data_IF_882785344665
#
_entry.id   IF_882785344665
#
_cell.length_a   1.000
_cell.length_b   1.000
_cell.length_c   1.000
_cell.angle_alpha   90.00
_cell.angle_beta   90.00
_cell.angle_gamma   90.00
#
_symmetry.space_group_name_H-M   'P 1'
#
loop_
_entity.id
_entity.type
_entity.pdbx_description
1 polymer ?
#
# COMPACT_ATOMS: atom_id res chain seq x y z
N UNK A 1 12.46 68.22 -73.78
CA UNK A 1 13.22 67.52 -74.01
C UNK A 1 13.99 66.46 -72.42
N UNK A 2 13.41 66.48 -71.23
CA UNK A 2 12.78 65.91 -69.87
C UNK A 2 13.56 64.56 -70.00
N UNK A 3 14.24 64.20 -69.30
CA UNK A 3 14.66 62.99 -68.87
C UNK A 3 14.51 62.35 -67.71
N UNK A 4 13.68 61.69 -67.64
CA UNK A 4 12.90 61.13 -66.13
C UNK A 4 14.12 60.08 -65.57
N UNK A 5 14.81 60.27 -64.51
CA UNK A 5 15.60 59.20 -64.06
C UNK A 5 14.99 58.82 -62.52
N UNK A 6 13.97 58.21 -62.72
CA UNK A 6 13.33 57.30 -61.52
C UNK A 6 14.46 56.48 -60.98
N UNK A 7 14.31 56.52 -59.86
CA UNK A 7 15.86 55.79 -59.03
C UNK A 7 15.13 54.81 -58.40
N UNK A 8 14.66 53.50 -58.42
CA UNK A 8 14.37 52.54 -57.69
C UNK A 8 14.81 52.65 -56.32
N UNK A 9 14.19 51.99 -55.00
CA UNK A 9 14.81 52.14 -53.65
C UNK A 9 15.16 50.36 -53.60
N UNK A 10 16.29 50.35 -53.17
CA UNK A 10 16.90 49.22 -52.31
C UNK A 10 15.80 49.17 -51.36
N UNK A 11 15.84 47.88 -51.64
CA UNK A 11 14.95 46.74 -50.61
C UNK A 11 16.75 46.77 -49.49
N UNK A 12 16.78 47.40 -48.40
CA UNK A 12 17.05 47.12 -47.19
C UNK A 12 17.13 45.67 -46.47
N UNK A 13 17.43 44.21 -46.99
CA UNK A 13 17.20 43.45 -46.20
C UNK A 13 17.66 43.63 -44.77
N UNK A 14 16.35 43.55 -43.61
CA UNK A 14 16.55 43.37 -41.75
C UNK A 14 16.99 42.37 -41.94
N UNK A 15 18.24 42.19 -41.75
CA UNK A 15 18.80 40.85 -40.90
C UNK A 15 18.54 41.02 -39.54
N UNK A 16 17.48 41.09 -39.23
CA UNK A 16 17.18 41.42 -37.42
C UNK A 16 17.21 39.46 -36.85
N UNK A 17 18.34 39.42 -36.49
CA UNK A 17 19.03 38.01 -36.32
C UNK A 17 18.84 38.62 -34.79
N UNK A 18 17.39 37.66 -34.68
CA UNK A 18 17.56 37.87 -32.81
C UNK A 18 18.49 36.89 -32.43
N UNK A 19 19.27 37.23 -31.08
CA UNK A 19 20.23 36.46 -30.82
C UNK A 19 19.70 36.10 -29.64
N UNK A 20 19.16 34.88 -29.87
CA UNK A 20 18.85 33.38 -29.00
C UNK A 20 19.54 33.90 -27.59
N UNK A 21 18.57 33.87 -26.61
CA UNK A 21 18.93 34.02 -25.29
C UNK A 21 20.07 33.03 -25.14
N UNK A 22 21.23 33.08 -23.90
CA UNK A 22 21.74 31.98 -23.34
C UNK A 22 21.04 30.87 -23.19
N UNK A 23 19.93 30.52 -22.31
CA UNK A 23 19.10 29.39 -22.05
C UNK A 23 18.65 29.22 -23.11
N UNK A 24 18.14 30.06 -23.86
CA UNK A 24 17.41 29.25 -25.11
C UNK A 24 18.01 28.33 -26.62
N UNK A 25 19.14 28.84 -26.44
CA UNK A 25 20.68 27.90 -27.38
C UNK A 25 20.42 26.55 -26.37
N UNK A 26 20.81 26.64 -24.50
CA UNK A 26 20.36 25.70 -24.15
C UNK A 26 19.81 24.60 -24.20
N UNK A 27 18.02 25.41 -24.20
CA UNK A 27 16.97 24.65 -24.19
C UNK A 27 17.02 23.49 -26.24
N UNK A 28 17.24 24.52 -26.90
CA UNK A 28 17.63 23.63 -28.43
C UNK A 28 18.40 22.77 -28.78
N UNK A 29 19.72 22.86 -27.86
CA UNK A 29 20.70 21.97 -28.25
C UNK A 29 20.27 20.42 -27.04
N UNK A 30 19.71 20.43 -26.08
CA UNK A 30 19.08 19.79 -25.36
C UNK A 30 18.05 18.98 -25.95
N UNK A 31 16.82 19.86 -26.19
CA UNK A 31 16.01 18.93 -27.16
C UNK A 31 16.41 18.16 -28.29
N UNK A 32 17.44 18.46 -29.13
CA UNK A 32 17.48 17.92 -30.08
C UNK A 32 18.69 16.72 -29.77
N UNK A 33 18.74 16.17 -28.43
CA UNK A 33 19.52 14.81 -28.18
C UNK A 33 18.91 14.23 -26.92
N UNK A 34 18.15 14.94 -26.34
CA UNK A 34 17.54 14.14 -25.14
C UNK A 34 15.70 14.55 -25.28
N UNK A 35 15.13 14.14 -24.91
CA UNK A 35 13.82 13.98 -24.50
C UNK A 35 13.92 13.95 -22.90
N UNK A 36 12.68 15.09 -22.53
CA UNK A 36 12.83 15.51 -20.85
C UNK A 36 11.18 15.65 -20.56
N UNK A 37 10.98 15.04 -19.28
CA UNK A 37 9.89 15.17 -18.65
C UNK A 37 10.06 15.55 -17.65
N UNK A 38 8.95 16.16 -16.79
CA UNK A 38 9.02 16.08 -14.85
C UNK A 38 7.83 15.61 -14.49
N UNK A 39 8.66 14.06 -13.76
CA UNK A 39 7.50 13.55 -12.95
C UNK A 39 7.01 14.01 -11.66
N UNK A 40 6.18 14.07 -11.97
CA UNK A 40 4.82 14.81 -10.82
C UNK A 40 4.97 13.74 -9.75
N UNK A 41 4.89 12.79 -9.75
CA UNK A 41 5.43 11.33 -8.24
C UNK A 41 6.09 11.87 -7.58
N UNK A 42 7.62 11.74 -8.47
CA UNK A 42 8.78 11.96 -7.89
C UNK A 42 9.17 13.10 -7.36
N UNK A 43 8.22 14.23 -8.19
CA UNK A 43 9.11 15.52 -8.51
C UNK A 43 10.60 16.02 -8.80
N UNK A 44 10.37 15.19 -9.73
CA UNK A 44 11.78 15.19 -10.57
C UNK A 44 11.76 15.12 -12.15
N UNK A 45 13.35 16.07 -12.86
CA UNK A 45 12.93 15.69 -13.53
C UNK A 45 13.30 14.46 -14.05
N UNK A 46 13.30 13.71 -15.55
CA UNK A 46 13.81 12.69 -16.52
C UNK A 46 14.21 12.97 -17.95
N UNK A 47 14.84 11.83 -18.05
CA UNK A 47 15.11 12.48 -19.81
C UNK A 47 15.45 11.19 -20.30
N UNK A 48 15.85 11.16 -21.28
CA UNK A 48 16.00 9.84 -22.38
C UNK A 48 17.22 10.16 -23.53
N UNK A 49 17.80 9.53 -23.91
CA UNK A 49 17.97 10.11 -25.84
C UNK A 49 16.81 9.69 -26.55
N UNK A 50 16.62 10.88 -27.82
CA UNK A 50 15.99 10.50 -28.52
C UNK A 50 16.33 9.25 -29.53
N UNK A 51 17.33 9.18 -29.62
CA UNK A 51 17.58 7.90 -30.62
C UNK A 51 18.22 7.07 -30.08
N UNK A 52 17.33 6.60 -28.65
CA UNK A 52 17.25 5.24 -28.04
C UNK A 52 16.04 5.09 -27.60
N UNK A 53 15.95 3.64 -27.97
CA UNK A 53 14.23 2.82 -26.93
C UNK A 53 14.27 2.87 -25.73
N UNK A 54 15.25 3.58 -25.29
CA UNK A 54 15.61 3.63 -23.67
C UNK A 54 14.65 3.92 -22.69
N UNK A 55 14.20 3.44 -21.53
CA UNK A 55 12.77 4.15 -20.74
C UNK A 55 13.67 5.95 -19.79
N UNK A 56 12.61 6.42 -19.34
CA UNK A 56 12.71 7.50 -18.99
C UNK A 56 13.62 7.06 -17.61
N UNK A 57 14.86 7.66 -17.25
CA UNK A 57 15.58 8.16 -16.55
C UNK A 57 15.68 9.27 -15.50
N UNK A 58 15.99 9.21 -13.87
CA UNK A 58 16.10 10.52 -13.22
C UNK A 58 17.18 10.92 -13.54
N UNK A 59 17.02 12.58 -13.53
CA UNK A 59 18.39 13.01 -13.93
C UNK A 59 18.89 13.20 -12.51
N UNK A 60 20.10 12.83 -12.72
CA UNK A 60 21.11 13.04 -11.71
C UNK A 60 22.18 13.85 -11.64
N UNK A 61 22.90 14.44 -10.57
CA UNK A 61 23.87 15.15 -10.21
C UNK A 61 24.99 14.46 -10.89
N UNK A 62 25.18 13.57 -11.66
CA UNK A 62 26.28 12.89 -12.62
C UNK A 62 25.79 13.40 -13.92
N UNK A 63 24.41 13.36 -14.15
CA UNK A 63 23.42 13.99 -15.78
C UNK A 63 23.64 15.66 -16.24
N UNK A 64 23.45 16.24 -14.90
CA UNK A 64 23.73 17.79 -14.64
C UNK A 64 24.93 17.96 -15.17
N UNK A 65 25.90 17.17 -14.94
CA UNK A 65 27.52 17.19 -14.73
C UNK A 65 28.15 17.29 -16.55
N UNK A 66 27.26 15.84 -16.76
CA UNK A 66 27.23 15.68 -17.77
C UNK A 66 27.39 16.76 -18.87
N UNK A 67 25.87 17.07 -18.63
CA UNK A 67 25.16 17.99 -19.99
C UNK A 67 25.70 19.40 -20.02
N UNK A 68 26.06 19.83 -18.35
CA UNK A 68 26.72 21.18 -18.86
C UNK A 68 28.19 20.56 -19.44
N UNK A 69 29.47 20.11 -19.15
CA UNK A 69 30.05 19.50 -20.12
C UNK A 69 29.79 19.56 -21.75
N UNK A 70 28.80 18.70 -21.79
CA UNK A 70 28.69 18.45 -23.34
C UNK A 70 28.36 19.79 -23.84
N UNK A 71 27.42 20.66 -23.30
CA UNK A 71 27.11 22.39 -23.52
C UNK A 71 28.66 22.85 -23.88
N UNK A 72 29.42 22.92 -23.06
CA UNK A 72 30.51 23.50 -23.08
C UNK A 72 31.46 22.90 -24.56
N UNK A 73 31.50 22.08 -24.22
CA UNK A 73 32.37 21.11 -25.42
C UNK A 73 31.87 21.00 -27.08
N UNK A 74 30.47 21.04 -26.91
CA UNK A 74 29.81 20.90 -28.26
C UNK A 74 29.43 22.15 -29.11
N UNK A 75 28.57 23.25 -28.27
CA UNK A 75 27.96 24.36 -28.54
C UNK A 75 28.90 25.80 -28.00
N UNK A 76 30.35 25.76 -27.00
CA UNK A 76 30.92 26.32 -26.33
C UNK A 76 29.88 27.32 -24.88
N UNK A 77 29.10 27.23 -24.69
CA UNK A 77 28.15 27.37 -23.73
C UNK A 77 28.63 27.04 -22.35
N UNK A 78 28.91 27.84 -21.69
CA UNK A 78 29.71 27.80 -20.51
C UNK A 78 28.17 28.21 -19.63
N UNK A 79 27.77 27.06 -19.06
CA UNK A 79 26.75 27.52 -17.76
C UNK A 79 27.11 26.28 -16.48
N UNK A 80 26.10 26.38 -15.54
CA UNK A 80 26.27 26.20 -14.44
C UNK A 80 25.32 24.93 -14.39
N UNK A 81 25.28 23.34 -13.27
CA UNK A 81 24.50 22.47 -13.13
C UNK A 81 23.23 23.17 -12.69
N UNK A 82 23.02 23.96 -11.65
CA UNK A 82 22.25 24.92 -11.22
C UNK A 82 20.93 25.72 -12.27
N UNK A 83 22.27 26.22 -13.02
CA UNK A 83 21.50 26.57 -14.09
C UNK A 83 20.74 25.70 -14.99
N UNK A 84 21.07 24.88 -15.51
CA UNK A 84 19.85 23.52 -16.17
C UNK A 84 19.71 22.64 -15.42
N UNK A 85 19.25 22.93 -13.86
CA UNK A 85 18.44 22.30 -13.42
C UNK A 85 17.26 23.22 -13.26
N UNK A 86 17.32 24.39 -12.90
CA UNK A 86 16.69 24.83 -13.13
C UNK A 86 15.58 25.23 -14.51
N UNK A 87 16.60 24.75 -15.68
CA UNK A 87 15.66 24.77 -16.68
C UNK A 87 14.31 23.19 -17.16
N UNK A 88 15.38 22.56 -16.57
CA UNK A 88 15.08 21.39 -16.86
C UNK A 88 13.49 21.02 -15.55
N UNK A 89 13.61 22.01 -14.57
CA UNK A 89 12.19 22.12 -13.11
C UNK A 89 11.38 23.27 -13.64
N UNK A 90 11.39 23.42 -14.77
CA UNK A 90 10.51 24.54 -15.37
C UNK A 90 9.55 24.02 -16.38
N UNK A 91 8.66 24.62 -17.11
CA UNK A 91 7.50 24.40 -18.16
C UNK A 91 8.02 23.83 -19.30
N UNK A 92 10.00 24.02 -19.62
CA UNK A 92 10.29 23.51 -20.27
C UNK A 92 10.45 21.38 -20.27
N UNK A 93 10.60 21.19 -19.29
CA UNK A 93 10.09 19.91 -19.42
C UNK A 93 8.41 19.15 -18.87
N UNK A 94 7.76 18.84 -19.36
CA UNK A 94 6.40 18.70 -19.69
C UNK A 94 6.23 17.64 -18.81
N UNK A 95 5.04 18.15 -17.95
CA UNK A 95 4.46 17.54 -16.44
C UNK A 95 4.10 16.20 -16.78
N UNK A 96 4.30 14.95 -16.81
CA UNK A 96 3.90 13.81 -16.71
C UNK A 96 3.70 13.22 -15.47
N UNK A 97 2.44 12.35 -15.24
CA UNK A 97 2.22 11.36 -13.90
C UNK A 97 2.33 9.95 -14.28
N UNK A 98 3.30 9.16 -14.47
CA UNK A 98 3.75 8.44 -15.43
C UNK A 98 3.15 6.91 -14.63
N UNK A 99 2.89 6.91 -13.19
CA UNK A 99 1.68 5.88 -13.20
C UNK A 99 0.39 5.89 -13.62
N UNK A 100 -0.10 7.48 -14.23
CA UNK A 100 -1.77 7.19 -14.30
C UNK A 100 -1.44 6.91 -15.98
N UNK A 101 -0.21 7.74 -16.30
CA UNK A 101 -0.11 7.11 -17.86
C UNK A 101 0.32 5.80 -18.30
N UNK A 102 0.54 5.05 -17.10
CA UNK A 102 0.76 3.88 -17.48
C UNK A 102 -0.69 2.63 -17.84
N UNK A 103 -1.53 3.12 -16.55
CA UNK A 103 -2.73 2.76 -16.78
C UNK A 103 -3.68 3.19 -17.82
N UNK A 104 -3.63 4.53 -18.28
CA UNK A 104 -4.42 5.14 -19.31
C UNK A 104 -3.86 4.70 -21.00
N UNK A 105 -2.66 3.65 -21.02
CA UNK A 105 -1.98 3.32 -21.79
C UNK A 105 -2.26 1.91 -22.47
N UNK A 106 -2.44 1.19 -21.17
CA UNK A 106 -3.00 -0.36 -21.16
C UNK A 106 -4.03 -0.66 -22.13
N UNK A 107 -4.07 -1.49 -22.71
CA UNK A 107 -5.41 -2.00 -23.74
C UNK A 107 -6.39 -2.59 -22.43
N UNK A 108 -7.70 -2.71 -23.11
CA UNK A 108 -8.88 -3.21 -21.99
C UNK A 108 -9.15 -4.11 -22.45
N UNK A 109 -8.89 -5.22 -21.47
CA UNK A 109 -9.13 -6.77 -21.51
C UNK A 109 -10.36 -7.40 -20.92
N UNK A 110 -10.81 -8.00 -21.46
CA UNK A 110 -12.59 -8.45 -21.00
C UNK A 110 -11.95 -9.53 -20.49
N UNK A 111 -12.24 -9.63 -18.85
CA UNK A 111 -12.41 -10.98 -17.98
C UNK A 111 -13.12 -12.16 -18.84
N UNK A 112 -13.88 -11.79 -19.25
CA UNK A 112 -14.54 -13.10 -19.65
C UNK A 112 -14.37 -13.68 -20.77
N UNK A 113 -13.50 -13.15 -21.12
CA UNK A 113 -12.16 -14.29 -22.41
C UNK A 113 -11.12 -14.51 -22.08
N UNK A 114 -10.05 -13.14 -20.87
CA UNK A 114 -8.79 -13.28 -20.86
C UNK A 114 -8.67 -14.38 -19.58
N UNK A 115 -9.47 -13.57 -18.59
CA UNK A 115 -9.29 -14.68 -16.98
C UNK A 115 -7.34 -14.21 -16.05
N UNK A 116 -6.96 -13.49 -16.74
CA UNK A 116 -6.07 -13.08 -15.88
C UNK A 116 -5.64 -13.08 -14.67
N UNK A 117 -6.31 -12.26 -13.78
CA UNK A 117 -6.93 -12.29 -12.48
C UNK A 117 -6.48 -13.75 -11.82
N UNK A 118 -7.59 -14.70 -12.80
CA UNK A 118 -7.76 -15.67 -11.77
C UNK A 118 -6.66 -16.75 -12.06
N UNK A 119 -6.01 -16.44 -13.45
CA UNK A 119 -4.71 -17.27 -13.31
C UNK A 119 -3.71 -16.91 -12.26
N UNK A 120 -3.46 -15.64 -12.13
CA UNK A 120 -2.82 -15.10 -10.91
C UNK A 120 -3.07 -15.59 -10.06
N UNK A 121 -4.49 -15.56 -9.26
CA UNK A 121 -4.94 -16.07 -7.61
C UNK A 121 -4.73 -17.62 -7.99
N UNK A 122 -4.72 -18.26 -8.82
CA UNK A 122 -4.07 -19.57 -9.01
C UNK A 122 -3.00 -20.23 -8.83
N UNK A 123 -1.81 -19.11 -8.53
CA UNK A 123 -0.43 -19.45 -8.59
C UNK A 123 -0.39 -19.48 -6.81
N UNK A 124 -1.68 -19.00 -5.82
CA UNK A 124 -1.47 -19.05 -4.29
C UNK A 124 -2.52 -20.22 -4.25
N UNK A 125 -2.48 -20.99 -3.19
CA UNK A 125 -3.13 -21.64 -2.25
C UNK A 125 -3.37 -21.32 -0.80
N UNK A 126 -4.56 -20.76 -0.84
CA UNK A 126 -4.71 -20.46 0.97
C UNK A 126 -5.85 -21.09 1.09
N UNK A 127 -5.93 -21.28 2.54
CA UNK A 127 -6.97 -21.67 3.34
C UNK A 127 -7.96 -21.55 3.10
N UNK A 128 -8.58 -20.22 2.50
CA UNK A 128 -10.22 -20.13 1.74
C UNK A 128 -9.94 -19.53 0.56
N UNK A 129 -10.51 -20.42 0.11
CA UNK A 129 -10.42 -19.86 -2.05
C UNK A 129 -10.95 -19.61 -2.51
N UNK A 130 -12.27 -19.53 -1.42
CA UNK A 130 -13.86 -18.87 -1.99
C UNK A 130 -13.70 -17.72 -1.99
N UNK A 131 -13.09 -17.43 -1.23
CA UNK A 131 -12.70 -15.63 -0.99
C UNK A 131 -11.88 -15.13 -1.39
N UNK A 132 -10.60 -15.80 -1.81
CA UNK A 132 -9.20 -15.34 -2.48
C UNK A 132 -9.08 -14.69 -3.66
N UNK A 133 -10.09 -15.89 -4.68
CA UNK A 133 -10.37 -14.53 -5.73
C UNK A 133 -11.04 -12.88 -5.91
N UNK A 134 -12.35 -13.74 -5.23
CA UNK A 134 -13.10 -12.39 -4.95
C UNK A 134 -12.73 -11.11 -4.06
N UNK A 135 -11.86 -10.79 -3.09
CA UNK A 135 -11.39 -10.38 -2.49
C UNK A 135 -10.34 -9.47 -2.88
N UNK A 136 -9.03 -10.24 -4.03
CA UNK A 136 -8.35 -10.21 -4.46
C UNK A 136 -8.23 -8.99 -5.65
N UNK A 137 -9.69 -9.61 -6.24
CA UNK A 137 -10.21 -8.68 -7.45
C UNK A 137 -10.51 -6.99 -6.91
N UNK A 138 -11.41 -6.95 -6.23
CA UNK A 138 -11.63 -5.70 -5.38
C UNK A 138 -10.43 -4.65 -4.88
N UNK A 139 -9.15 -6.09 -4.27
CA UNK A 139 -7.89 -4.85 -4.00
C UNK A 139 -7.35 -4.54 -5.02
N UNK A 140 -7.10 -5.29 -5.81
CA UNK A 140 -6.82 -4.87 -7.22
C UNK A 140 -7.07 -3.64 -8.34
N UNK A 141 -8.52 -4.11 -8.08
CA UNK A 141 -9.45 -2.67 -8.29
C UNK A 141 -9.39 -1.65 -7.75
N UNK A 142 -8.76 -1.35 -6.39
CA UNK A 142 -8.64 -0.59 -5.53
C UNK A 142 -7.33 0.18 -5.78
N UNK A 143 -6.60 -0.52 -6.49
CA UNK A 143 -4.83 -0.12 -6.46
C UNK A 143 -5.42 0.99 -8.01
N UNK A 144 -6.00 0.14 -8.82
CA UNK A 144 -6.40 1.10 -10.31
C UNK A 144 -7.06 2.39 -9.60
N UNK A 145 -8.15 2.24 -9.28
CA UNK A 145 -9.10 3.22 -8.70
C UNK A 145 -8.26 4.19 -7.71
N UNK A 146 -7.53 3.76 -6.76
CA UNK A 146 -6.11 5.06 -6.19
C UNK A 146 -5.16 5.49 -7.09
N UNK A 147 -5.13 4.82 -7.88
CA UNK A 147 -4.03 5.61 -9.16
C UNK A 147 -4.52 6.47 -9.84
N UNK A 148 -5.38 6.60 -10.48
CA UNK A 148 -6.41 7.03 -11.22
C UNK A 148 -7.34 8.55 -10.44
N UNK A 149 -7.36 8.42 -9.37
CA UNK A 149 -7.81 9.18 -8.62
C UNK A 149 -6.81 10.31 -7.45
N UNK A 150 -6.81 11.61 -7.79
CA UNK A 150 -6.00 12.61 -6.84
C UNK A 150 -6.80 12.85 -5.85
N UNK A 151 -8.32 12.69 -5.59
CA UNK A 151 -8.81 12.60 -4.75
C UNK A 151 -9.35 11.89 -3.46
N UNK A 152 -9.22 11.81 -2.30
CA UNK A 152 -9.23 10.95 -1.81
C UNK A 152 -8.37 9.56 -1.70
N UNK A 153 -8.58 8.77 -1.12
CA UNK A 153 -7.61 7.21 -0.59
C UNK A 153 -9.14 6.41 -0.99
N UNK A 154 -8.66 5.53 -2.09
CA UNK A 154 -9.78 4.81 -2.77
C UNK A 154 -9.52 3.39 -2.48
N UNK A 155 -8.33 2.89 -2.16
CA UNK A 155 -7.94 1.74 -1.37
C UNK A 155 -7.51 1.89 -0.26
N UNK A 156 -8.56 0.90 0.75
CA UNK A 156 -8.49 1.51 2.24
C UNK A 156 -8.09 -0.11 3.09
N UNK A 157 -7.09 -0.89 1.90
CA UNK A 157 -7.23 -2.17 2.52
C UNK A 157 -5.67 -2.26 2.43
N UNK A 158 -4.77 -3.17 3.21
CA UNK A 158 -3.83 -4.02 3.25
C UNK A 158 -4.17 -5.43 2.62
N UNK A 159 -3.40 -5.76 1.74
CA UNK A 159 -3.45 -6.79 1.28
C UNK A 159 -3.01 -7.73 1.97
N UNK A 160 -2.51 -8.69 3.23
CA UNK A 160 -1.75 -9.62 4.04
C UNK A 160 -1.86 -11.12 3.64
N UNK A 161 -0.56 -11.50 3.34
CA UNK A 161 -0.20 -12.73 3.13
C UNK A 161 0.40 -13.79 4.40
N UNK A 162 0.06 -14.44 5.06
CA UNK A 162 0.32 -14.74 6.04
C UNK A 162 0.65 -16.65 5.50
N UNK A 163 1.32 -16.94 7.28
CA UNK A 163 1.65 -18.50 6.45
C UNK A 163 3.07 -18.75 7.08
N UNK A 164 4.06 -19.91 7.06
CA UNK A 164 5.32 -20.35 7.25
C UNK A 164 6.37 -19.69 6.59
N UNK A 165 7.53 -19.35 6.93
CA UNK A 165 8.18 -18.97 6.71
C UNK A 165 9.33 -19.66 4.66
N UNK A 166 9.93 -18.85 4.25
CA UNK A 166 10.37 -19.35 2.94
C UNK A 166 9.58 -20.06 2.00
N UNK A 167 7.81 -19.60 1.78
CA UNK A 167 6.91 -19.88 1.08
C UNK A 167 6.93 -18.38 -0.09
N UNK A 168 7.86 -17.36 -0.20
CA UNK A 168 7.83 -16.83 -1.30
C UNK A 168 6.79 -15.64 -1.51
N UNK A 169 6.23 -15.86 -0.41
CA UNK A 169 4.85 -14.33 -0.23
C UNK A 169 5.60 -13.01 -0.52
N UNK A 170 6.55 -12.61 0.18
CA UNK A 170 7.22 -11.38 -0.01
C UNK A 170 7.22 -10.82 -1.72
N UNK A 171 7.87 -11.92 -2.45
CA UNK A 171 8.79 -11.94 -3.69
C UNK A 171 7.41 -11.95 -4.52
N UNK A 172 6.21 -12.78 -4.04
CA UNK A 172 5.30 -12.49 -4.89
C UNK A 172 4.38 -11.20 -4.82
N UNK A 173 4.48 -10.75 -3.97
CA UNK A 173 3.35 -9.63 -3.67
C UNK A 173 4.34 -8.29 -4.44
N UNK A 174 5.72 -8.51 -4.33
CA UNK A 174 6.62 -7.52 -4.95
C UNK A 174 6.27 -8.19 -6.59
N UNK A 175 6.27 -9.08 -6.90
CA UNK A 175 5.61 -9.59 -8.46
C UNK A 175 4.48 -8.62 -8.79
N UNK A 176 3.69 -8.57 -8.33
CA UNK A 176 2.62 -7.64 -8.71
C UNK A 176 3.12 -6.34 -9.25
N UNK A 177 3.82 -5.59 -8.66
CA UNK A 177 3.98 -4.56 -9.37
C UNK A 177 4.48 -4.62 -10.50
N UNK A 178 4.47 -4.20 -11.65
CA UNK A 178 4.47 -4.16 -13.16
C UNK A 178 6.20 -3.78 -13.73
N UNK A 179 6.51 -4.55 -14.22
CA UNK A 179 8.15 -4.22 -14.70
C UNK A 179 8.48 -2.81 -14.84
N UNK A 180 7.77 -2.22 -15.74
CA UNK A 180 7.92 -0.45 -15.65
C UNK A 180 7.43 0.11 -14.30
N UNK A 181 6.70 -0.17 -13.59
CA UNK A 181 6.60 0.58 -12.57
C UNK A 181 7.44 0.09 -11.52
N UNK A 182 8.44 -0.62 -11.47
CA UNK A 182 9.03 -1.20 -10.13
C UNK A 182 10.23 -0.16 -9.49
N UNK A 183 10.25 1.36 -9.80
CA UNK A 183 10.47 2.39 -9.59
C UNK A 183 9.64 3.30 -8.24
N UNK A 184 8.15 2.47 -8.69
CA UNK A 184 7.54 3.08 -7.49
C UNK A 184 6.91 1.49 -6.47
N UNK A 185 7.30 0.87 -6.52
CA UNK A 185 7.72 -0.48 -5.67
C UNK A 185 8.56 0.28 -4.46
N UNK A 186 7.92 0.01 -3.13
CA UNK A 186 8.48 0.05 -1.79
C UNK A 186 8.06 -1.48 -0.92
N UNK A 187 9.54 -2.30 -0.75
CA UNK A 187 9.77 -3.34 0.03
C UNK A 187 10.55 -2.82 1.16
N UNK A 188 10.31 -3.10 2.49
CA UNK A 188 10.99 -3.37 3.66
C UNK A 188 9.67 -3.08 4.96
N UNK A 189 10.49 -2.46 5.87
CA UNK A 189 9.89 -1.97 7.55
C UNK A 189 9.65 -0.51 6.74
N UNK A 190 8.69 -0.15 7.42
CA UNK A 190 7.59 1.27 7.65
C UNK A 190 8.14 1.85 9.35
N UNK A 191 8.00 2.78 9.73
CA UNK A 191 8.41 3.69 10.71
C UNK A 191 7.04 4.33 10.68
N UNK A 192 5.29 3.88 11.09
CA UNK A 192 4.09 4.71 10.98
C UNK A 192 3.98 5.72 11.76
N UNK A 193 5.08 5.97 13.25
CA UNK A 193 4.96 7.15 13.52
C UNK A 193 5.90 7.96 12.72
N UNK A 194 6.74 7.98 12.24
CA UNK A 194 7.75 8.95 11.59
C UNK A 194 7.23 9.54 9.74
N UNK A 195 7.23 10.88 10.02
CA UNK A 195 6.45 12.20 8.87
C UNK A 195 7.62 11.10 7.73
N UNK A 196 8.34 10.72 7.25
CA UNK A 196 9.34 10.05 6.06
C UNK A 196 8.06 9.17 5.62
N UNK A 197 7.08 8.74 6.20
CA UNK A 197 5.97 7.39 5.87
C UNK A 197 5.19 8.36 4.88
N UNK A 198 4.86 9.52 4.65
CA UNK A 198 4.26 10.27 4.07
C UNK A 198 4.77 10.91 2.51
N UNK A 199 6.23 10.41 2.74
CA UNK A 199 6.99 10.35 1.33
C UNK A 199 6.47 9.21 0.64
N UNK A 200 6.23 7.96 1.04
CA UNK A 200 6.01 6.62 0.76
C UNK A 200 4.34 6.45 0.47
N UNK A 201 3.49 7.38 0.83
CA UNK A 201 2.39 7.69 0.49
C UNK A 201 2.35 7.74 -0.54
N UNK A 202 2.70 9.33 -0.75
CA UNK A 202 2.79 10.23 -2.60
C UNK A 202 3.72 9.80 -3.28
N UNK A 203 4.27 9.02 -3.07
CA UNK A 203 5.59 8.64 -4.06
C UNK A 203 5.74 7.06 -4.85
N UNK A 204 4.60 6.00 -3.99
CA UNK A 204 4.71 4.47 -4.20
C UNK A 204 3.66 4.52 -4.95
N UNK A 205 3.51 3.42 -5.55
CA UNK A 205 1.96 2.81 -6.32
C UNK A 205 2.11 1.61 -4.96
N UNK A 206 3.29 0.61 -4.43
CA UNK A 206 2.64 -0.34 -3.69
C UNK A 206 3.98 0.19 -2.76
N UNK A 207 3.15 -0.38 -1.44
CA UNK A 207 3.97 -0.56 -0.39
C UNK A 207 3.69 -1.81 0.78
N UNK A 208 5.15 -2.70 -0.04
CA UNK A 208 5.11 -3.94 0.76
C UNK A 208 5.75 -4.06 1.96
N UNK A 209 5.12 -3.91 3.31
CA UNK A 209 5.63 -4.31 4.35
C UNK A 209 5.85 -5.53 4.89
N UNK A 210 7.88 -6.00 4.84
CA UNK A 210 8.09 -6.96 4.85
C UNK A 210 8.35 -7.55 6.40
N UNK A 211 7.46 -8.77 6.86
CA UNK A 211 7.68 -9.06 8.19
C UNK A 211 7.59 -8.39 9.25
N UNK A 212 6.67 -7.26 9.48
CA UNK A 212 6.89 -6.33 10.54
C UNK A 212 5.33 -6.57 11.06
N UNK A 213 4.64 -6.58 10.30
CA UNK A 213 2.87 -6.30 11.32
C UNK A 213 2.67 -6.94 12.76
N UNK A 214 3.33 -8.45 12.80
CA UNK A 214 3.53 -9.37 13.96
C UNK A 214 4.88 -8.32 15.09
N UNK A 215 5.21 -7.37 14.76
CA UNK A 215 6.08 -6.78 15.68
C UNK A 215 5.73 -5.68 16.09
N UNK A 216 4.38 -4.77 15.41
CA UNK A 216 3.51 -4.05 15.89
C UNK A 216 3.36 -3.82 17.32
N UNK A 217 3.38 -3.12 17.62
CA UNK A 217 2.45 -2.55 19.40
C UNK A 217 1.23 -2.03 18.81
N UNK A 218 0.65 -1.87 19.61
CA UNK A 218 -1.43 -1.54 19.65
C UNK A 218 -1.27 -0.10 19.09
N UNK A 219 0.22 0.73 19.36
CA UNK A 219 -0.70 2.10 18.95
C UNK A 219 0.35 2.54 17.58
N UNK A 220 1.78 1.82 16.95
CA UNK A 220 1.78 1.29 15.36
C UNK A 220 0.84 0.98 14.64
N UNK A 221 0.36 -0.05 15.05
CA UNK A 221 -0.85 -0.85 14.55
C UNK A 221 -2.47 0.36 13.87
N UNK A 222 -2.38 0.91 15.36
CA UNK A 222 -3.82 1.70 14.93
C UNK A 222 -3.16 3.29 13.89
N UNK A 223 -2.08 3.33 13.98
CA UNK A 223 -0.88 4.66 13.23
C UNK A 223 -1.13 3.99 11.83
N UNK A 224 -0.61 2.83 11.73
CA UNK A 224 -0.41 2.01 10.28
C UNK A 224 -2.00 2.60 10.06
N UNK A 225 -3.34 2.00 10.25
CA UNK A 225 -4.21 1.82 10.27
C UNK A 225 -4.97 3.51 9.41
N UNK A 226 -4.65 4.00 10.04
CA UNK A 226 -4.79 5.45 9.74
C UNK A 226 -4.16 5.95 8.75
N UNK A 227 -2.88 5.50 8.24
CA UNK A 227 -2.19 5.85 7.48
C UNK A 227 -2.45 5.42 5.97
N UNK A 228 -3.07 3.93 6.21
CA UNK A 228 -4.09 2.72 4.86
C UNK A 228 -4.99 3.77 4.67
N UNK A 229 -5.40 4.78 5.08
CA UNK A 229 -7.08 5.07 5.17
C UNK A 229 -6.70 6.55 4.55
N UNK A 230 -6.03 7.36 5.07
CA UNK A 230 -5.31 8.81 4.80
C UNK A 230 -6.17 9.44 3.48
N UNK A 231 -6.86 10.61 3.01
CA UNK A 231 -7.36 10.79 2.13
C UNK A 231 -5.69 11.21 1.38
N UNK A 232 -5.41 12.31 1.87
CA UNK A 232 -3.87 13.49 1.20
C UNK A 232 -3.00 13.00 2.50
N UNK A 233 -1.31 13.46 1.97
CA UNK A 233 -0.68 13.90 2.77
C UNK A 233 0.13 14.92 2.93
N UNK A 234 0.24 16.07 3.97
CA UNK A 234 0.80 16.91 3.73
C UNK A 234 2.27 17.10 4.54
N UNK A 235 3.44 17.56 3.91
CA UNK A 235 4.66 17.33 4.26
C UNK A 235 5.27 18.32 3.41
N UNK A 236 6.97 18.71 4.13
CA UNK A 236 7.40 19.29 2.69
C UNK A 236 8.97 18.12 2.67
N UNK A 237 9.09 18.12 1.14
CA UNK A 237 10.41 17.36 0.79
C UNK A 237 11.24 18.10 1.23
N UNK A 238 12.57 17.11 1.57
CA UNK A 238 13.80 17.38 1.70
C UNK A 238 14.43 18.59 0.44
N UNK A 239 14.69 19.93 1.03
CA UNK A 239 15.24 21.37 0.24
C UNK A 239 14.26 22.02 -0.23
N UNK A 240 12.60 21.71 -0.32
CA UNK A 240 11.58 22.41 -0.65
C UNK A 240 11.21 23.79 0.38
N UNK A 241 10.70 24.80 0.33
CA UNK A 241 10.48 25.51 0.95
C UNK A 241 9.24 25.21 1.51
N UNK A 242 8.24 24.77 1.12
CA UNK A 242 6.56 25.21 1.37
C UNK A 242 6.31 23.62 1.61
N UNK A 243 5.34 23.59 2.39
CA UNK A 243 4.54 22.22 2.91
C UNK A 243 3.52 22.43 1.61
N UNK A 244 3.21 21.17 1.08
CA UNK A 244 2.34 21.17 0.01
C UNK A 244 1.34 19.65 0.71
N UNK A 245 0.52 19.68 -0.01
CA UNK A 245 -0.30 18.79 -0.06
C UNK A 245 -0.46 17.62 -1.56
N UNK A 246 -0.29 16.34 -1.05
CA UNK A 246 0.36 15.11 -2.09
C UNK A 246 -0.78 14.21 -2.06
N UNK A 247 -1.66 13.71 -3.36
CA UNK A 247 -2.25 12.91 -2.96
C UNK A 247 -1.93 11.66 -2.77
N UNK A 248 -2.85 10.55 -2.41
CA UNK A 248 -2.20 9.00 -1.49
C UNK A 248 -2.50 7.99 -3.00
N UNK A 249 -1.19 8.02 -3.13
CA UNK A 249 -0.90 7.20 -3.96
C UNK A 249 -0.91 5.62 -3.83
N UNK A 250 -0.25 5.30 -2.71
CA UNK A 250 0.01 4.06 -2.09
C UNK A 250 -1.31 2.75 -2.01
N UNK A 251 -1.08 1.59 -2.70
CA UNK A 251 -1.67 0.76 -2.09
C UNK A 251 -0.89 -0.39 -0.84
N UNK A 252 -1.28 -0.65 0.07
CA UNK A 252 -1.00 -1.43 1.16
C UNK A 252 -0.78 -2.58 0.99
N UNK A 253 0.32 -3.46 0.86
CA UNK A 253 0.27 -5.13 1.41
C UNK A 253 1.40 -5.40 1.90
N UNK A 254 1.39 -6.60 2.73
CA UNK A 254 2.58 -7.50 3.47
C UNK A 254 2.68 -8.61 3.62
N UNK A 255 3.63 -8.98 4.05
CA UNK A 255 4.05 -10.78 4.03
C UNK A 255 4.43 -10.58 5.99
N UNK A 256 3.74 -11.67 6.42
CA UNK A 256 3.09 -12.13 7.57
C UNK A 256 4.31 -13.51 7.95
N UNK A 257 4.76 -13.44 8.81
CA UNK A 257 5.35 -15.41 9.34
C UNK A 257 4.71 -15.53 10.57
N UNK A 258 3.50 -16.70 10.27
CA UNK A 258 2.97 -17.24 10.86
C UNK A 258 1.00 -16.93 11.06
N UNK A 259 0.47 -16.53 11.75
CA UNK A 259 -1.35 -16.41 11.79
C UNK A 259 -1.28 -15.25 12.30
N UNK A 260 -0.36 -14.99 13.69
CA UNK A 260 -0.96 -14.52 14.53
C UNK A 260 -0.60 -12.94 15.04
N UNK A 261 -1.16 -11.94 14.25
CA UNK A 261 -0.40 -10.63 13.97
C UNK A 261 -1.37 -9.73 14.17
N UNK A 262 -2.46 -9.94 14.38
CA UNK A 262 -4.04 -8.60 14.53
C UNK A 262 -3.75 -8.31 16.09
N UNK A 263 -3.69 -7.14 16.69
CA UNK A 263 -3.49 -6.96 18.12
C UNK A 263 -5.15 -6.61 18.95
N UNK A 264 -5.35 -5.59 17.72
CA UNK A 264 -6.92 -4.89 17.75
C UNK A 264 -7.89 -5.66 17.40
N UNK A 265 -9.58 -6.16 17.76
CA UNK A 265 -10.09 -6.65 17.21
C UNK A 265 -10.87 -5.88 16.59
N UNK A 266 -11.30 -4.75 16.78
CA UNK A 266 -12.05 -3.54 16.60
C UNK A 266 -11.40 -2.50 15.13
N UNK A 267 -10.75 -2.87 14.77
CA UNK A 267 -9.88 -2.23 13.57
C UNK A 267 -9.58 -2.96 12.24
N UNK A 268 -9.66 -4.46 12.16
CA UNK A 268 -9.08 -5.86 11.73
C UNK A 268 -9.84 -5.34 10.06
N UNK A 269 -10.69 -4.62 9.90
CA UNK A 269 -11.47 -4.20 8.49
C UNK A 269 -10.34 -3.93 7.34
N UNK A 270 -9.63 -3.12 7.46
CA UNK A 270 -8.13 -2.61 6.73
C UNK A 270 -7.35 -3.54 6.63
N UNK A 271 -6.98 -5.10 7.03
CA UNK A 271 -6.51 -5.86 6.57
C UNK A 271 -6.89 -7.11 6.00
N UNK A 272 -6.39 -7.39 4.73
CA UNK A 272 -7.08 -9.06 4.03
C UNK A 272 -6.56 -9.49 4.14
N UNK A 273 -6.48 -10.38 5.38
CA UNK A 273 -5.57 -11.50 5.61
C UNK A 273 -5.94 -12.61 4.67
N UNK A 274 -5.14 -13.37 3.75
CA UNK A 274 -4.88 -15.05 3.48
C UNK A 274 -3.62 -16.10 3.93
N UNK A 275 -4.37 -16.92 4.63
CA UNK A 275 -3.11 -17.40 4.91
C UNK A 275 -2.89 -18.86 3.84
N UNK A 276 -1.44 -18.72 3.33
CA UNK A 276 -0.70 -19.37 2.54
C UNK A 276 -0.38 -20.75 2.77
N UNK A 277 -1.07 -21.92 2.02
CA UNK A 277 -0.41 -23.10 1.98
C UNK A 277 0.77 -23.39 0.98
N UNK A 278 0.36 -23.46 0.19
CA UNK A 278 1.26 -23.32 -1.42
C UNK A 278 1.33 -22.45 -2.52
N UNK A 279 2.54 -21.94 -2.66
CA UNK A 279 2.76 -21.12 -3.55
C UNK A 279 3.37 -21.45 -5.17
N UNK A 280 3.26 -21.17 -6.56
CA UNK A 280 3.73 -21.65 -7.38
C UNK A 280 4.07 -19.96 -7.65
N UNK A 281 5.92 -19.66 -7.56
CA UNK A 281 5.77 -18.55 -7.93
C UNK A 281 7.13 -18.20 -9.24
N UNK A 282 7.06 -19.62 -9.97
CA UNK A 282 7.86 -19.70 -11.25
C UNK A 282 6.22 -19.48 -12.39
N UNK A 283 5.28 -20.04 -11.99
CA UNK A 283 3.81 -19.34 -13.11
C UNK A 283 3.80 -18.21 -12.51
N UNK A 284 3.53 -17.64 -11.34
CA UNK A 284 3.43 -15.97 -11.67
C UNK A 284 4.46 -15.08 -11.87
N UNK A 285 5.83 -15.84 -11.85
CA UNK A 285 7.01 -14.44 -12.74
C UNK A 285 7.04 -14.76 -14.29
N UNK A 286 6.32 -15.80 -14.36
CA UNK A 286 5.69 -16.13 -15.99
C UNK A 286 4.84 -15.06 -16.51
N UNK A 287 3.95 -14.33 -16.05
CA UNK A 287 2.63 -13.72 -16.06
C UNK A 287 3.21 -12.74 -16.71
N UNK A 288 2.11 -11.81 -17.58
CA UNK A 288 2.41 -10.50 -17.73
C UNK A 288 1.68 -9.35 -17.21
N UNK A 289 2.26 -9.00 -15.78
CA UNK A 289 1.09 -8.02 -15.36
C UNK A 289 0.67 -6.72 -15.62
N UNK A 290 0.81 -6.90 -16.77
CA UNK A 290 0.54 -5.56 -17.99
C UNK A 290 -0.70 -5.97 -18.38
N UNK A 291 -0.97 -7.37 -19.21
CA UNK A 291 -2.05 -8.06 -19.15
C UNK A 291 -3.41 -8.32 -18.22
N UNK A 292 -2.51 -8.34 -16.85
CA UNK A 292 -3.78 -8.60 -15.47
C UNK A 292 -3.96 -7.12 -14.88
N UNK A 293 -3.31 -5.44 -14.96
CA UNK A 293 -3.97 -4.95 -14.87
C UNK A 293 -4.57 -4.30 -16.30
N UNK A 294 -4.52 -4.78 -17.33
CA UNK A 294 -5.46 -4.50 -18.33
C UNK A 294 -6.82 -5.11 -18.38
N UNK A 295 -7.02 -6.44 -17.93
CA UNK A 295 -8.36 -7.19 -17.48
C UNK A 295 -8.78 -6.01 -16.03
N UNK A 296 -8.34 -5.64 -14.98
CA UNK A 296 -8.36 -5.00 -13.84
C UNK A 296 -9.15 -3.85 -14.05
N UNK A 297 -7.78 -2.93 -15.24
CA UNK A 297 -8.66 -1.38 -15.53
C UNK A 297 -10.17 -1.75 -16.17
N UNK A 298 -10.34 -2.87 -17.34
CA UNK A 298 -11.53 -3.30 -18.03
C UNK A 298 -12.73 -2.75 -16.61
N UNK A 299 -12.36 -3.80 -15.48
CA UNK A 299 -13.23 -4.15 -14.44
C UNK A 299 -13.40 -2.73 -13.75
N UNK A 300 -12.35 -2.06 -13.75
CA UNK A 300 -12.60 -0.51 -12.83
C UNK A 300 -13.52 0.26 -14.16
N UNK A 301 -12.90 0.39 -15.10
CA UNK A 301 -14.13 1.15 -15.92
C UNK A 301 -15.66 0.55 -16.21
N UNK A 302 -15.79 -0.62 -16.13
CA UNK A 302 -17.43 -0.92 -15.77
C UNK A 302 -18.02 -0.76 -15.04
N UNK A 303 -17.66 -0.06 -13.75
CA UNK A 303 -18.42 0.17 -12.49
C UNK A 303 -17.87 -0.83 -11.78
N UNK A 304 -17.09 -1.61 -11.48
CA UNK A 304 -16.99 -2.79 -10.23
C UNK A 304 -17.24 -1.96 -9.15
N UNK A 305 -17.83 -2.68 -7.73
CA UNK A 305 -17.38 -2.51 -6.81
C UNK A 305 -16.54 -2.67 -6.28
N UNK A 306 -15.75 -2.14 -5.94
CA UNK A 306 -14.12 -2.82 -4.96
C UNK A 306 -13.96 -2.62 -3.99
N UNK A 307 -15.31 -1.33 -3.24
CA UNK A 307 -15.51 -1.30 -1.46
C UNK A 307 -16.31 -2.55 -0.80
N UNK A 308 -15.78 -2.78 0.22
CA UNK A 308 -16.63 -3.64 1.26
C UNK A 308 -18.05 -3.44 1.67
N UNK A 309 -18.82 -3.54 1.74
CA UNK A 309 -20.21 -3.24 1.96
C UNK A 309 -20.39 -3.72 3.30
N UNK A 310 -21.50 -3.31 4.29
CA UNK A 310 -21.43 -3.67 6.01
C UNK A 310 -21.54 -4.98 6.19
N UNK A 311 -21.91 -5.63 5.46
CA UNK A 311 -22.16 -7.69 5.62
C UNK A 311 -20.77 -7.92 5.27
N UNK A 312 -20.32 -7.64 4.02
CA UNK A 312 -19.01 -8.08 3.73
C UNK A 312 -17.85 -7.77 4.94
N UNK A 313 -18.05 -6.29 5.17
CA UNK A 313 -16.80 -6.53 6.86
C UNK A 313 -17.26 -7.02 7.65
N UNK A 314 -18.43 -7.91 8.27
CA UNK A 314 -19.00 -8.53 9.38
C UNK A 314 -18.28 -9.91 8.78
N UNK A 315 -17.99 -10.36 7.67
CA UNK A 315 -17.82 -11.66 6.92
C UNK A 315 -16.04 -11.54 7.43
N UNK A 316 -15.59 -10.53 6.84
CA UNK A 316 -14.22 -10.29 6.67
C UNK A 316 -13.99 -9.99 7.96
N UNK A 317 -14.11 -9.64 8.99
CA UNK A 317 -13.90 -9.37 10.44
C UNK A 317 -14.00 -11.01 11.07
N UNK A 318 -15.05 -11.96 11.02
CA UNK A 318 -15.41 -13.35 11.30
C UNK A 318 -13.71 -14.13 10.57
N UNK A 319 -13.35 -14.07 9.59
CA UNK A 319 -12.51 -14.69 8.88
C UNK A 319 -11.19 -14.06 9.48
N UNK A 320 -10.95 -12.97 9.89
CA UNK A 320 -9.67 -12.53 10.55
C UNK A 320 -9.46 -12.64 11.88
N UNK A 321 -10.79 -13.63 12.62
CA UNK A 321 -10.44 -13.83 14.02
C UNK A 321 -9.47 -15.27 14.13
N UNK A 322 -9.16 -15.70 13.27
CA UNK A 322 -8.26 -16.90 13.48
C UNK A 322 -6.65 -15.92 13.32
N UNK A 323 -6.91 -14.87 12.84
CA UNK A 323 -5.35 -14.18 12.80
C UNK A 323 -4.93 -12.88 13.89
N UNK A 324 -6.12 -12.85 14.80
CA UNK A 324 -5.67 -12.30 16.17
C UNK A 324 -5.02 -12.99 17.32
N UNK A 325 -3.92 -12.32 17.83
CA UNK A 325 -2.81 -12.46 18.66
C UNK A 325 -3.93 -13.03 19.82
N UNK A 326 -3.54 -14.43 20.22
CA UNK A 326 -4.14 -15.25 21.45
C UNK A 326 -3.66 -14.68 22.52
N UNK A 327 -3.94 -13.70 23.35
CA UNK A 327 -3.75 -13.68 24.80
C UNK A 327 -3.27 -14.55 25.71
N UNK A 328 -2.27 -14.57 26.53
CA UNK A 328 -2.46 -15.40 27.72
C UNK A 328 -4.14 -15.99 28.33
N UNK A 329 -4.93 -15.29 28.57
CA UNK A 329 -6.16 -14.88 29.36
C UNK A 329 -6.91 -15.53 28.93
N UNK A 330 -6.64 -15.42 26.87
CA UNK A 330 -7.91 -16.47 25.97
C UNK A 330 -7.23 -18.22 25.81
N UNK A 331 -5.49 -18.27 26.02
CA UNK A 331 -5.51 -19.83 26.27
C UNK A 331 -5.89 -20.09 27.26
N UNK A 332 -5.54 -19.96 28.25
CA UNK A 332 -5.89 -20.28 29.98
C UNK A 332 -7.59 -20.30 29.70
N UNK A 333 -8.34 -19.31 29.58
CA UNK A 333 -9.33 -19.27 29.50
C UNK A 333 -10.34 -20.97 28.79
N UNK A 334 -10.03 -20.74 27.95
CA UNK A 334 -10.54 -21.96 26.69
C UNK A 334 -10.05 -23.45 27.20
N UNK A 335 -8.90 -23.24 27.94
CA UNK A 335 -7.94 -24.35 28.10
C UNK A 335 -9.08 -24.98 29.98
N UNK A 336 -9.50 -23.68 30.70
CA UNK A 336 -9.95 -23.81 31.94
C UNK A 336 -11.55 -23.90 32.13
N UNK A 337 -12.29 -23.17 30.97
CA UNK A 337 -13.42 -23.34 30.92
C UNK A 337 -14.09 -23.30 29.59
N UNK A 338 -15.54 -24.25 29.74
CA UNK A 338 -16.42 -24.50 28.37
C UNK A 338 -17.60 -24.00 28.91
N UNK A 339 -18.58 -23.76 27.37
CA UNK A 339 -19.72 -23.78 27.72
C UNK A 339 -21.00 -24.43 28.46
N UNK A 340 -21.47 -24.32 29.37
CA UNK A 340 -22.45 -25.12 30.26
C UNK A 340 -23.22 -25.46 29.15
N UNK A 341 -23.58 -27.00 29.63
CA UNK A 341 -24.64 -27.88 28.55
C UNK A 341 -25.98 -27.10 29.15
N UNK A 342 -27.14 -27.36 28.18
CA UNK A 342 -28.31 -27.00 28.57
C UNK A 342 -28.66 -27.55 29.70
N UNK A 343 -29.35 -26.87 31.07
CA UNK A 343 -29.53 -27.09 32.25
C UNK A 343 -28.68 -27.08 32.81
N UNK A 344 -27.46 -26.85 33.02
CA UNK A 344 -26.72 -26.60 34.41
C UNK A 344 -27.17 -25.37 34.70
N UNK A 345 -27.42 -25.66 36.34
CA UNK A 345 -27.93 -24.45 37.03
C UNK A 345 -26.66 -23.66 37.84
N UNK A 346 -26.22 -22.70 38.03
CA UNK A 346 -25.10 -22.12 38.86
C UNK A 346 -23.79 -22.31 38.08
N UNK A 347 -23.63 -21.67 36.92
CA UNK A 347 -22.77 -21.48 36.15
C UNK A 347 -22.26 -20.16 36.32
N UNK A 348 -22.49 -19.41 36.89
CA UNK A 348 -22.54 -17.99 36.68
C UNK A 348 -20.81 -17.54 37.56
N UNK A 349 -19.99 -17.12 36.72
CA UNK A 349 -19.18 -16.50 37.65
C UNK A 349 -18.43 -15.02 36.92
N UNK A 350 -18.06 -14.11 38.09
CA UNK A 350 -17.54 -12.99 37.91
C UNK A 350 -16.12 -12.49 36.99
N UNK A 351 -15.78 -11.94 36.19
CA UNK A 351 -14.86 -11.30 35.29
C UNK A 351 -13.32 -11.70 36.70
N UNK A 352 -13.51 -11.26 37.90
CA UNK A 352 -12.35 -11.65 38.74
C UNK A 352 -12.42 -12.80 39.52
N UNK A 353 -13.47 -13.66 39.67
CA UNK A 353 -13.66 -14.98 40.08
C UNK A 353 -12.71 -15.56 39.11
N UNK A 354 -13.13 -15.68 37.78
CA UNK A 354 -12.74 -16.66 36.46
C UNK A 354 -11.04 -16.02 36.88
N UNK A 355 -10.48 -14.67 36.51
CA UNK A 355 -9.63 -14.31 36.81
C UNK A 355 -8.12 -15.12 38.20
N UNK A 356 -9.23 -15.27 39.23
CA UNK A 356 -8.48 -15.86 40.07
C UNK A 356 -8.31 -17.28 40.54
N UNK A 357 -9.01 -17.85 39.67
CA UNK A 357 -9.31 -19.63 39.18
C UNK A 357 -7.82 -19.65 38.60
N UNK A 358 -7.68 -18.68 37.84
CA UNK A 358 -7.02 -19.33 36.54
C UNK A 358 -5.57 -19.18 37.33
N UNK A 359 -5.70 -17.63 37.61
CA UNK A 359 -3.99 -17.27 38.33
C UNK A 359 -3.67 -18.41 39.35
N UNK A 360 -4.35 -19.16 39.93
CA UNK A 360 -4.05 -20.29 40.89
C UNK A 360 -3.04 -21.45 40.15
N UNK A 361 -3.20 -21.40 38.75
CA UNK A 361 -2.34 -22.47 37.91
C UNK A 361 -1.44 -21.26 36.89
N UNK A 362 -0.67 -20.39 37.14
CA UNK A 362 -0.12 -19.86 36.26
C UNK A 362 0.64 -18.25 36.75
N UNK A 363 2.37 -18.45 36.29
CA UNK A 363 2.61 -17.44 36.99
C UNK A 363 2.77 -15.72 36.46
N UNK A 364 1.81 -16.36 35.31
CA UNK A 364 1.84 -14.60 33.93
C UNK A 364 0.27 -13.90 35.11
N UNK A 365 0.79 -12.57 35.03
CA UNK A 365 -0.21 -11.23 35.78
C UNK A 365 -1.34 -11.50 34.21
N UNK A 366 -2.02 -12.15 34.44
CA UNK A 366 -3.61 -12.03 33.70
C UNK A 366 -4.53 -10.48 33.91
N UNK A 367 -4.95 -9.80 33.28
CA UNK A 367 -5.48 -8.30 33.37
C UNK A 367 -6.69 -8.71 33.25
N UNK A 368 -7.86 -8.03 33.85
CA UNK A 368 -9.57 -8.04 33.94
C UNK A 368 -10.13 -7.58 32.53
N UNK A 369 -9.41 -6.84 31.98
CA UNK A 369 -10.19 -6.23 31.02
C UNK A 369 -9.73 -7.26 29.47
N UNK A 370 -8.68 -7.17 29.68
CA UNK A 370 -8.37 -8.42 28.48
C UNK A 370 -8.85 -9.93 29.05
N UNK A 371 -9.07 -10.51 29.84
CA UNK A 371 -10.10 -11.41 30.61
C UNK A 371 -11.65 -11.49 29.91
N UNK A 372 -12.15 -10.16 30.50
CA UNK A 372 -13.47 -9.87 29.56
C UNK A 372 -13.97 -9.84 28.07
N UNK A 373 -12.46 -9.28 27.62
CA UNK A 373 -12.54 -9.29 25.85
C UNK A 373 -12.15 -10.95 25.62
N UNK A 374 -11.23 -11.81 26.16
CA UNK A 374 -11.33 -13.03 26.19
C UNK A 374 -12.27 -14.21 25.88
N UNK A 375 -13.19 -13.03 27.23
CA UNK A 375 -14.61 -14.36 27.71
C UNK A 375 -15.96 -13.99 26.61
N UNK A 376 -15.45 -12.22 25.61
CA UNK A 376 -16.67 -12.16 24.28
C UNK A 376 -16.40 -12.91 23.36
N UNK A 377 -14.70 -12.95 23.19
CA UNK A 377 -14.18 -13.68 21.71
C UNK A 377 -14.10 -15.10 22.02
N UNK A 378 -14.18 -16.03 23.48
CA UNK A 378 -14.79 -17.62 23.42
C UNK A 378 -16.55 -17.83 23.35
N UNK A 379 -17.07 -16.46 22.89
CA UNK A 379 -18.25 -16.61 23.02
C UNK A 379 -19.37 -16.96 24.02
N UNK A 380 -18.81 -16.86 25.32
CA UNK A 380 -19.63 -16.63 26.58
C UNK A 380 -20.82 -15.69 26.69
N UNK A 381 -21.31 -16.03 27.18
CA UNK A 381 -23.04 -15.46 27.37
C UNK A 381 -22.57 -14.11 28.35
N UNK A 382 -22.69 -13.52 28.79
CA UNK A 382 -22.85 -12.82 30.04
C UNK A 382 -24.22 -11.72 30.33
N UNK A 383 -24.48 -12.33 31.39
CA UNK A 383 -25.65 -11.58 31.80
C UNK A 383 -25.58 -10.83 33.15
N UNK A 384 -26.99 -10.17 33.53
CA UNK A 384 -26.77 -9.42 34.27
C UNK A 384 -27.55 -10.43 35.51
N UNK A 385 -26.80 -10.30 37.00
CA UNK A 385 -27.32 -10.75 38.04
C UNK A 385 -27.63 -10.41 39.34
N UNK A 386 -28.82 -9.97 39.81
CA UNK A 386 -28.73 -9.22 41.36
C UNK A 386 -28.35 -9.84 42.77
N UNK A 387 -26.98 -9.28 43.24
CA UNK A 387 -26.45 -9.80 44.11
C UNK A 387 -26.34 -8.83 45.50
N UNK A 388 -27.34 -8.87 45.69
CA UNK A 388 -27.79 -7.64 46.82
C UNK A 388 -28.63 -6.49 46.55
N UNK A 389 -28.11 -5.33 46.48
CA UNK A 389 -28.75 -4.21 45.95
C UNK A 389 -28.41 -3.90 44.94
N UNK A 390 -27.32 -4.20 44.41
CA UNK A 390 -26.26 -3.59 43.06
C UNK A 390 -26.46 -5.03 42.05
N UNK A 391 -26.92 -4.45 41.06
CA UNK A 391 -26.83 -5.40 39.74
C UNK A 391 -25.16 -5.57 39.19
N UNK A 392 -24.83 -6.96 38.88
CA UNK A 392 -23.29 -7.39 38.90
C UNK A 392 -23.39 -7.83 37.71
N UNK A 393 -22.41 -7.53 36.82
CA UNK A 393 -22.42 -8.89 35.22
C UNK A 393 -21.61 -10.08 35.95
N UNK A 394 -21.74 -11.22 35.25
CA UNK A 394 -21.45 -12.59 35.27
C UNK A 394 -21.43 -13.07 33.85
N UNK A 395 -20.62 -14.38 34.08
CA UNK A 395 -20.05 -14.99 32.49
C UNK A 395 -20.95 -16.29 32.61
N UNK A 396 -21.54 -16.72 31.75
CA UNK A 396 -22.17 -18.02 31.74
C UNK A 396 -20.82 -18.88 31.78
N UNK A 397 -20.47 -20.28 32.57
CA UNK A 397 -19.01 -20.70 32.54
C UNK A 397 -19.14 -21.62 33.24
N UNK A 398 -18.60 -23.05 32.52
CA UNK A 398 -18.54 -24.66 33.01
C UNK A 398 -16.96 -24.56 33.32
N UNK A 399 -16.61 -25.19 34.41
CA UNK A 399 -14.65 -25.18 34.64
C UNK A 399 -14.87 -26.66 33.74
N UNK A 400 -13.54 -26.69 32.81
CA UNK A 400 -13.97 -28.24 32.82
C UNK A 400 -13.03 -29.32 33.75
N UNK A 401 -13.56 -30.19 33.61
CA UNK A 401 -13.53 -31.70 34.34
C UNK A 401 -13.02 -33.32 33.88
N UNK A 402 -12.09 -33.41 34.54
CA UNK A 402 -10.79 -33.20 35.19
C UNK A 402 -10.44 -31.85 34.58
N UNK A 403 -9.67 -31.00 35.81
CA UNK A 403 -9.12 -29.94 35.67
C UNK A 403 -7.87 -30.36 34.71
N UNK A 404 -7.41 -29.51 33.72
CA UNK A 404 -6.73 -29.75 32.70
C UNK A 404 -5.15 -29.33 33.43
N UNK A 405 -5.34 -28.16 34.25
CA UNK A 405 -3.60 -27.77 34.84
C UNK A 405 -3.40 -28.24 36.14
N UNK A 406 -4.05 -29.84 36.53
CA UNK A 406 -3.86 -30.41 37.33
C UNK A 406 -2.75 -31.95 36.77
N UNK A 407 -2.96 -31.74 35.20
CA UNK A 407 -2.17 -33.30 34.86
C UNK A 407 -0.82 -33.09 34.39
N UNK A 408 -0.22 -31.72 34.54
CA UNK A 408 1.36 -31.06 33.93
C UNK A 408 1.34 -31.27 35.36
N UNK A 409 2.15 -32.11 36.15
CA UNK A 409 2.47 -31.96 37.96
C UNK A 409 3.02 -33.30 38.34
N UNK A 410 3.31 -33.91 37.08
CA UNK A 410 3.84 -35.20 37.19
C UNK A 410 5.28 -35.04 36.28
#
# INVERSE_FOLDING_TARGET
MEQDNTSLPQEQADSSGVKNSKNESIEVYMNRKYAFRFNTVKCKPEYKKIDCHTPFIFVTRFALNSFKRELDKNIGICTSAENIRTILESDFSPKVHPVQEYFKNLPRLNPQINNYISALTSTVQVTNPEKWLSYFTKWLVGVVANALNDVGCQNHLCLVLTGEQGRFKTTWLDNICPKSLKSYLFTGKIDPQNKDVFTLIAEYLFINIDDQLKALNKRDENELKNLITTPAVKYRRPYDVYIEEYPHLASFMASVNGNDFLTDPTGSRRFLPFEVIQMDLEAAQSMSMDNVFSEVLYIYESGFRYWFDDAEIVELNQCSGQFHVQTAEYEMLVQGFEKPKENAVDCFMTTTQILNYLRAFCTINLSEKRMGEALYKAGFERRSKRMGANPIYVWLVQKITPNPFLSFSS
#
